data_IF_925944491368
#
_entry.id   IF_925944491368
#
_cell.length_a   1.000
_cell.length_b   1.000
_cell.length_c   1.000
_cell.angle_alpha   90.00
_cell.angle_beta   90.00
_cell.angle_gamma   90.00
#
_symmetry.space_group_name_H-M   'P 1'
#
loop_
_entity.id
_entity.type
_entity.pdbx_description
1 polymer ?
#
# COMPACT_ATOMS: atom_id res chain seq x y z
N UNK A 1 9.17 10.05 -3.96
CA UNK A 1 9.87 10.45 -3.26
C UNK A 1 10.56 12.16 -2.45
N UNK A 2 11.06 12.30 -3.82
CA UNK A 2 11.46 13.98 -3.42
C UNK A 2 10.35 15.00 -2.52
N UNK A 3 9.19 14.83 -2.75
CA UNK A 3 8.38 15.45 -2.04
C UNK A 3 8.15 15.23 -0.72
N UNK A 4 8.43 14.06 -0.29
CA UNK A 4 8.26 13.66 1.43
C UNK A 4 9.95 14.42 1.77
N UNK A 5 10.94 14.18 1.33
CA UNK A 5 11.95 14.60 1.51
C UNK A 5 12.05 16.38 1.28
N UNK A 6 11.89 16.41 0.84
CA UNK A 6 11.75 18.33 0.66
C UNK A 6 10.55 18.77 1.72
N UNK A 7 9.15 18.54 1.50
CA UNK A 7 8.44 18.94 2.20
C UNK A 7 8.00 18.38 3.72
N UNK A 8 8.45 17.40 3.88
CA UNK A 8 7.94 16.38 4.84
C UNK A 8 9.10 16.28 5.72
N UNK A 9 10.37 16.38 5.19
CA UNK A 9 11.42 16.08 6.23
C UNK A 9 11.96 14.60 6.06
N UNK A 10 11.14 14.15 5.00
CA UNK A 10 11.46 12.44 5.22
C UNK A 10 12.44 11.75 4.26
N UNK A 11 13.74 11.78 4.49
CA UNK A 11 14.52 10.99 3.41
C UNK A 11 14.47 10.09 3.77
N UNK A 12 13.74 8.87 2.90
CA UNK A 12 13.80 7.27 3.06
C UNK A 12 14.66 6.79 2.40
N UNK A 13 15.57 7.13 1.84
CA UNK A 13 16.99 7.29 1.05
C UNK A 13 18.55 6.95 1.52
N UNK A 14 18.47 7.89 2.19
CA UNK A 14 19.24 8.35 3.34
C UNK A 14 19.24 7.19 4.47
N UNK A 15 17.85 7.28 5.13
CA UNK A 15 17.56 6.37 5.99
C UNK A 15 17.76 4.67 6.02
N UNK A 16 17.69 4.30 4.19
CA UNK A 16 17.97 2.68 4.25
C UNK A 16 19.53 2.42 4.07
N UNK A 17 20.22 3.88 3.31
CA UNK A 17 21.41 3.82 3.47
C UNK A 17 22.51 3.69 4.82
N UNK A 18 21.66 4.43 5.61
CA UNK A 18 22.51 4.29 6.83
C UNK A 18 21.99 2.88 7.56
N UNK A 19 20.58 2.29 7.09
CA UNK A 19 20.67 1.07 7.84
C UNK A 19 19.22 1.32 9.34
N UNK A 20 18.91 2.87 9.20
CA UNK A 20 18.11 3.27 10.38
C UNK A 20 16.73 2.79 10.55
N UNK A 21 16.12 1.67 9.35
CA UNK A 21 14.44 1.26 9.26
C UNK A 21 15.02 0.22 8.41
N UNK A 22 14.69 -1.05 9.17
CA UNK A 22 14.27 -2.22 9.05
C UNK A 22 13.25 -2.70 7.25
N UNK A 23 12.19 -1.77 7.76
CA UNK A 23 11.10 -1.82 6.30
C UNK A 23 10.30 -0.26 6.39
N UNK A 24 10.13 0.06 5.02
CA UNK A 24 9.59 1.30 4.20
C UNK A 24 7.94 0.54 4.31
N UNK A 25 6.54 1.25 4.43
CA UNK A 25 5.83 1.36 3.81
C UNK A 25 5.31 2.55 3.07
N UNK A 26 5.38 3.05 2.01
CA UNK A 26 5.38 3.93 1.22
C UNK A 26 3.70 3.54 1.11
N UNK A 27 2.96 5.03 1.49
CA UNK A 27 2.11 5.30 1.46
C UNK A 27 1.18 5.46 0.23
N UNK A 28 1.12 4.65 -0.61
CA UNK A 28 0.65 4.77 -2.34
C UNK A 28 -0.90 4.90 -2.68
N UNK A 29 -1.35 6.00 -1.88
CA UNK A 29 -3.14 5.81 -2.36
C UNK A 29 -3.41 6.35 -3.15
N UNK A 30 -3.03 6.05 -4.39
CA UNK A 30 -3.65 6.12 -5.90
C UNK A 30 -4.88 5.99 -6.12
N UNK A 31 -5.99 6.50 -6.82
CA UNK A 31 -7.16 6.04 -6.47
C UNK A 31 -7.70 5.28 -7.75
N UNK A 32 -7.27 5.63 -8.69
CA UNK A 32 -7.35 5.20 -10.42
C UNK A 32 -6.33 4.76 -11.53
N UNK A 33 -4.95 5.68 -11.24
CA UNK A 33 -4.07 5.65 -12.14
C UNK A 33 -2.64 4.65 -11.73
N UNK A 34 -3.04 3.94 -12.02
CA UNK A 34 -2.24 2.25 -12.34
C UNK A 34 -0.57 2.60 -12.62
N UNK A 35 -0.72 2.96 -13.29
CA UNK A 35 0.63 3.55 -13.94
C UNK A 35 1.52 4.56 -13.03
N UNK A 36 0.56 5.31 -12.43
CA UNK A 36 1.58 6.39 -11.41
C UNK A 36 1.50 5.51 -9.99
N UNK A 37 1.03 4.82 -9.60
CA UNK A 37 0.99 3.73 -8.58
C UNK A 37 2.06 3.15 -9.17
N UNK A 38 2.16 2.66 -10.22
CA UNK A 38 3.47 1.63 -10.59
C UNK A 38 5.03 2.14 -10.41
N UNK A 39 5.11 3.85 -11.15
CA UNK A 39 6.27 4.27 -11.16
C UNK A 39 6.79 4.72 -9.79
N UNK A 40 5.64 4.76 -8.86
CA UNK A 40 5.91 4.82 -7.58
C UNK A 40 6.65 4.00 -6.45
N UNK A 41 6.01 2.59 -7.13
CA UNK A 41 6.44 1.83 -6.28
C UNK A 41 7.65 1.23 -7.06
N UNK A 42 7.83 1.89 -8.36
CA UNK A 42 9.53 1.13 -8.76
C UNK A 42 10.40 2.02 -8.09
N UNK A 43 10.11 3.14 -7.53
CA UNK A 43 11.15 3.97 -6.91
C UNK A 43 11.49 3.77 -5.61
N UNK A 44 9.80 3.24 -5.01
CA UNK A 44 10.16 2.58 -3.46
C UNK A 44 10.70 1.47 -3.21
N UNK A 45 11.13 0.58 -4.56
CA UNK A 45 11.28 -0.84 -4.50
C UNK A 45 12.85 -0.98 -4.32
N UNK A 46 12.94 0.12 -5.05
CA UNK A 46 14.64 0.70 -5.09
C UNK A 46 15.54 0.31 -3.76
N UNK A 47 14.54 1.14 -2.37
CA UNK A 47 15.29 1.01 -0.72
C UNK A 47 15.72 -0.28 -0.92
N UNK A 48 15.14 -1.58 -1.32
CA UNK A 48 15.42 -3.07 -0.84
C UNK A 48 16.87 -3.12 -1.46
N UNK A 49 17.36 -2.46 -2.62
CA UNK A 49 18.62 -2.76 -2.79
C UNK A 49 19.83 -2.28 -1.69
N UNK A 50 19.22 -1.55 -0.44
CA UNK A 50 19.98 -1.17 0.73
C UNK A 50 19.74 -2.20 2.03
N UNK A 51 19.42 -3.19 1.88
CA UNK A 51 18.97 -3.82 2.98
C UNK A 51 17.24 -3.68 3.64
N UNK A 52 16.46 -2.21 3.33
CA UNK A 52 15.50 -2.58 3.68
C UNK A 52 14.51 -3.74 3.44
N UNK A 53 13.51 -3.84 3.82
CA UNK A 53 12.15 -4.58 3.29
C UNK A 53 10.98 -2.87 2.78
N UNK A 54 10.60 -3.33 1.70
CA UNK A 54 9.16 -2.76 1.18
C UNK A 54 8.13 -3.21 1.14
N UNK A 55 7.19 -2.66 1.88
CA UNK A 55 5.31 -2.98 2.23
C UNK A 55 4.38 -2.01 1.65
N UNK A 56 4.41 -2.55 -0.08
CA UNK A 56 3.77 -1.01 -0.38
C UNK A 56 2.18 -0.87 0.10
N UNK A 57 2.36 0.48 0.14
CA UNK A 57 0.77 0.99 0.82
C UNK A 57 -0.49 0.91 -0.31
N UNK A 58 -1.63 0.15 0.08
CA UNK A 58 -2.61 -0.14 -0.60
C UNK A 58 -4.04 0.84 0.19
N UNK A 59 -3.86 2.38 -0.35
CA UNK A 59 -5.31 3.14 0.38
C UNK A 59 -6.91 2.37 -0.17
N UNK A 60 -6.69 1.24 0.03
CA UNK A 60 -8.22 0.74 0.28
C UNK A 60 -9.33 0.84 -0.03
N UNK A 61 -9.89 1.75 1.10
CA UNK A 61 -10.83 2.53 1.39
C UNK A 61 -11.23 3.50 0.29
N UNK A 62 -10.65 3.69 -0.56
CA UNK A 62 -10.30 4.82 -1.60
C UNK A 62 -11.28 3.45 -3.01
N UNK A 63 -11.19 2.54 -2.89
CA UNK A 63 -11.31 1.57 -3.96
C UNK A 63 -12.50 0.78 -3.30
N UNK A 64 -13.60 1.49 -2.45
CA UNK A 64 -14.57 0.88 -1.68
C UNK A 64 -15.70 0.52 -2.64
N UNK A 65 -15.91 1.52 -3.73
CA UNK A 65 -17.05 1.56 -5.03
C UNK A 65 -16.64 0.41 -5.81
N UNK A 66 -14.92 0.59 -6.39
CA UNK A 66 -14.50 -0.34 -7.10
C UNK A 66 -13.28 -1.35 -6.49
N UNK A 67 -13.74 -2.46 -5.99
CA UNK A 67 -12.24 -3.20 -5.50
C UNK A 67 -10.88 -3.79 -6.38
N UNK A 68 -11.27 -4.16 -7.88
CA UNK A 68 -10.77 -4.68 -8.57
C UNK A 68 -9.39 -3.34 -8.80
N UNK A 69 -9.72 -2.08 -8.39
CA UNK A 69 -8.51 -1.54 -8.60
C UNK A 69 -7.09 -1.82 -7.28
N UNK A 70 -7.33 -1.96 -6.09
CA UNK A 70 -6.45 -2.59 -5.20
C UNK A 70 -6.57 -4.08 -5.20
N UNK A 71 -7.08 -4.77 -6.25
CA UNK A 71 -6.44 -6.09 -6.85
C UNK A 71 -5.31 -6.04 -7.76
N UNK A 72 -5.85 -5.04 -8.58
CA UNK A 72 -4.35 -4.86 -9.91
C UNK A 72 -2.93 -4.08 -8.97
N UNK A 73 -3.47 -2.94 -8.31
CA UNK A 73 -2.55 -2.55 -7.32
C UNK A 73 -1.58 -3.46 -6.79
N UNK A 74 -2.45 -4.45 -6.17
CA UNK A 74 -1.72 -5.80 -5.32
C UNK A 74 -0.53 -6.81 -6.07
N UNK A 75 -1.23 -6.63 -7.03
CA UNK A 75 -0.82 -7.88 -8.28
C UNK A 75 0.32 -7.27 -8.62
N UNK A 76 0.08 -5.98 -9.22
CA UNK A 76 1.43 -4.78 -9.40
C UNK A 76 2.75 -4.28 -8.76
N UNK A 77 2.51 -4.01 -7.35
CA UNK A 77 3.50 -4.60 -6.13
C UNK A 77 4.46 -5.60 -6.23
N UNK A 78 3.61 -6.91 -5.94
CA UNK A 78 4.25 -7.88 -6.43
C UNK A 78 5.31 -8.29 -7.40
N UNK A 79 4.80 -7.79 -8.80
CA UNK A 79 5.35 -8.17 -9.92
C UNK A 79 6.58 -7.11 -10.11
N UNK A 80 6.49 -5.89 -9.50
CA UNK A 80 7.50 -5.06 -9.22
C UNK A 80 8.73 -5.19 -8.42
N UNK A 81 8.34 -6.66 -7.57
CA UNK A 81 9.23 -6.83 -6.33
C UNK A 81 8.98 -6.25 -4.89
N UNK A 82 7.90 -5.81 -4.72
CA UNK A 82 7.99 -5.39 -2.90
C UNK A 82 8.15 -6.73 -2.38
N UNK A 83 8.44 -6.62 -1.00
CA UNK A 83 8.90 -7.85 -0.36
C UNK A 83 6.93 -7.85 0.46
N UNK A 84 6.35 -7.05 0.10
CA UNK A 84 4.51 -7.00 1.17
C UNK A 84 4.14 -6.07 0.53
N UNK A 85 2.57 -6.16 1.25
CA UNK A 85 1.65 -4.83 1.15
C UNK A 85 1.02 -4.76 2.14
N UNK A 86 0.97 -3.25 2.25
CA UNK A 86 -0.13 -3.20 3.74
C UNK A 86 -1.03 -2.00 3.10
N UNK A 87 -2.37 -2.58 3.76
CA UNK A 87 -3.59 -1.98 3.38
C UNK A 87 -4.01 -0.60 4.63
N UNK A 88 -3.91 0.20 4.06
CA UNK A 88 -4.90 0.86 4.90
C UNK A 88 -6.11 1.35 4.53
N UNK A 89 -7.35 1.61 5.50
CA UNK A 89 -7.25 0.57 7.06
C UNK A 89 -8.12 -0.08 7.45
N UNK A 90 -7.66 -1.10 8.81
CA UNK A 90 -8.37 -2.28 9.18
C UNK A 90 -9.92 -2.04 8.62
N UNK A 91 -10.22 -0.30 9.38
CA UNK A 91 -12.04 -0.30 9.25
C UNK A 91 -12.32 -0.19 7.33
N UNK A 92 -11.34 -0.09 6.77
CA UNK A 92 -11.79 -0.46 5.18
C UNK A 92 -12.46 -2.11 4.57
N UNK A 93 -12.23 -3.00 5.65
CA UNK A 93 -12.20 -4.20 5.36
C UNK A 93 -13.24 -4.56 6.40
N UNK A 94 -13.37 -3.86 7.80
CA UNK A 94 -13.82 -4.63 9.23
C UNK A 94 -14.62 -3.52 9.77
N UNK A 95 -15.56 -3.35 10.44
CA UNK A 95 -16.22 -2.60 11.52
C UNK A 95 -15.33 -2.13 12.31
N UNK A 96 -15.06 -0.45 12.64
CA UNK A 96 -14.25 -0.28 13.52
C UNK A 96 -14.79 1.01 14.38
N UNK A 97 -14.65 0.86 16.07
CA UNK A 97 -15.29 1.91 16.82
C UNK A 97 -15.15 3.15 16.39
N UNK A 98 -13.12 3.08 16.34
CA UNK A 98 -12.88 3.91 15.75
C UNK A 98 -13.14 4.22 13.91
N UNK A 99 -14.18 5.57 13.74
CA UNK A 99 -14.21 5.45 11.94
C UNK A 99 -13.75 6.86 11.43
N UNK A 100 -12.74 6.76 10.97
CA UNK A 100 -12.44 8.32 10.06
C UNK A 100 -13.57 8.30 9.41
N UNK A 101 -13.55 9.41 8.72
CA UNK A 101 -14.62 10.49 7.91
C UNK A 101 -14.37 9.42 6.54
N UNK A 102 -15.52 9.07 5.70
CA UNK A 102 -15.42 8.64 4.57
C UNK A 102 -15.17 6.67 4.53
N UNK A 103 -15.49 6.22 5.30
CA UNK A 103 -15.33 4.71 4.89
C UNK A 103 -16.16 4.03 4.77
N UNK A 104 -16.01 2.89 4.04
CA UNK A 104 -17.05 2.08 3.02
C UNK A 104 -18.25 1.85 3.83
N UNK A 105 -19.15 1.61 3.37
CA UNK A 105 -20.85 0.91 3.69
C UNK A 105 -20.51 -0.60 4.34
N UNK A 106 -21.25 -0.98 4.99
CA UNK A 106 -20.89 -2.40 5.29
C UNK A 106 -20.77 -3.07 3.98
N UNK A 107 -22.12 -3.34 2.90
CA UNK A 107 -21.98 -3.81 2.11
C UNK A 107 -20.58 -3.57 1.14
N UNK A 108 -19.91 -2.70 0.85
CA UNK A 108 -18.50 -2.37 0.20
C UNK A 108 -17.57 -2.50 1.29
N UNK A 109 -17.62 -2.51 2.33
CA UNK A 109 -16.30 -3.57 3.42
C UNK A 109 -16.23 -5.26 2.56
N UNK A 110 -17.27 -5.90 2.91
CA UNK A 110 -17.64 -7.25 2.13
C UNK A 110 -17.34 -7.14 1.17
N UNK A 111 -17.81 -6.86 -0.04
CA UNK A 111 -17.27 -6.54 -1.06
C UNK A 111 -15.55 -6.02 -1.26
N UNK A 112 -15.42 -5.36 -0.83
CA UNK A 112 -13.58 -5.21 -1.09
C UNK A 112 -13.00 -6.55 -0.41
N UNK A 113 -13.64 -7.07 0.68
CA UNK A 113 -13.11 -8.20 1.28
C UNK A 113 -12.92 -9.36 0.91
N UNK A 114 -14.04 -9.89 -0.12
CA UNK A 114 -14.15 -10.95 -0.93
C UNK A 114 -13.50 -10.67 -2.24
N UNK A 115 -13.17 -10.13 -2.61
CA UNK A 115 -12.59 -9.04 -3.83
C UNK A 115 -10.86 -9.63 -3.23
N UNK A 116 -10.53 -8.81 -2.04
CA UNK A 116 -9.41 -9.60 -2.04
C UNK A 116 -8.85 -10.85 -0.87
N UNK A 117 -9.73 -11.76 -0.58
CA UNK A 117 -9.19 -13.19 0.27
C UNK A 117 -8.74 -13.64 -0.72
N UNK A 118 -8.97 -13.80 -2.27
CA UNK A 118 -8.08 -14.75 -3.13
C UNK A 118 -6.11 -14.26 -3.14
N UNK A 119 -6.20 -13.28 -3.23
CA UNK A 119 -4.61 -12.52 -3.12
C UNK A 119 -4.09 -12.76 -1.89
N UNK A 120 -4.82 -12.79 -0.73
CA UNK A 120 -4.57 -12.29 0.31
C UNK A 120 -3.88 -13.74 1.22
N UNK A 121 -5.05 -14.30 0.74
CA UNK A 121 -5.18 -16.66 1.78
C UNK A 121 -3.67 -16.92 1.17
N UNK A 122 -2.88 -16.40 -0.16
CA UNK A 122 -1.54 -16.98 -0.35
C UNK A 122 -0.42 -16.39 0.27
N UNK A 123 -0.22 -15.96 1.42
CA UNK A 123 1.05 -15.37 2.13
C UNK A 123 1.48 -16.80 3.09
N UNK A 124 2.23 -17.33 2.41
CA UNK A 124 2.91 -17.91 3.49
C UNK A 124 4.07 -16.76 4.09
N UNK A 125 4.43 -16.65 5.62
CA UNK A 125 5.19 -16.19 6.17
C UNK A 125 6.69 -16.45 5.98
#
# INVERSE_FOLDING_TARGET
>A
MDYAKRELFQDARLWAENGWVDAFYPMNYERSNNERFAAYCRETVELRRRGARVLEGIGAWLHAKNPSISVKQIRLARELGADGIAIFSYAALFPSAASPAGLPEKKEMAALREALRPILQGIRP
#
